data_IF_895805178425
#
_entry.id   IF_895805178425
#
_cell.length_a   1.000
_cell.length_b   1.000
_cell.length_c   1.000
_cell.angle_alpha   90.00
_cell.angle_beta   90.00
_cell.angle_gamma   90.00
#
_symmetry.space_group_name_H-M   'P 1'
#
loop_
_entity.id
_entity.type
_entity.pdbx_description
1 polymer ?
#
# COMPACT_ATOMS: atom_id res chain seq x y z
N UNK A 1 -14.14 13.19 -23.50
CA UNK A 1 -14.76 12.36 -22.59
C UNK A 1 -13.83 13.07 -21.21
N UNK A 2 -14.68 13.20 -20.52
CA UNK A 2 -14.16 13.47 -19.28
C UNK A 2 -13.25 11.98 -18.31
N UNK A 3 -12.00 12.06 -18.42
CA UNK A 3 -11.55 10.96 -17.29
C UNK A 3 -11.64 10.91 -16.25
N UNK A 4 -12.24 9.48 -15.84
CA UNK A 4 -12.83 9.40 -14.71
C UNK A 4 -12.33 9.71 -13.98
N UNK A 5 -12.66 10.29 -12.23
CA UNK A 5 -11.97 10.71 -10.95
C UNK A 5 -11.10 9.28 -10.76
N UNK A 6 -9.86 9.46 -10.74
CA UNK A 6 -9.03 8.39 -9.69
C UNK A 6 -9.32 8.17 -8.40
N UNK A 7 -10.04 7.79 -7.41
CA UNK A 7 -10.43 7.60 -6.11
C UNK A 7 -9.35 6.09 -5.31
N UNK A 8 -8.92 6.64 -4.07
CA UNK A 8 -8.37 5.71 -2.98
C UNK A 8 -9.56 5.72 -2.12
N UNK A 9 -9.48 4.15 -1.38
CA UNK A 9 -10.68 4.04 -0.88
C UNK A 9 -10.86 4.17 0.49
N UNK A 10 -11.67 4.03 1.50
CA UNK A 10 -11.19 3.87 3.18
C UNK A 10 -10.63 2.94 3.87
N UNK A 11 -10.34 1.52 3.07
CA UNK A 11 -9.94 0.21 3.26
C UNK A 11 -8.02 0.55 3.32
N UNK A 12 -7.55 1.56 2.02
CA UNK A 12 -6.23 1.87 1.79
C UNK A 12 -5.53 2.87 3.34
N UNK A 13 -6.71 4.07 3.32
CA UNK A 13 -6.81 4.84 4.21
C UNK A 13 -6.28 4.08 5.94
N UNK A 14 -7.27 3.29 5.93
CA UNK A 14 -7.40 2.62 7.34
C UNK A 14 -5.97 1.82 7.60
N UNK A 15 -5.62 1.23 6.21
CA UNK A 15 -4.96 0.27 6.22
C UNK A 15 -3.46 1.13 6.64
N UNK A 16 -3.18 2.06 6.14
CA UNK A 16 -2.18 2.51 6.86
C UNK A 16 -1.73 3.42 7.84
N UNK A 17 -2.93 4.39 8.08
CA UNK A 17 -3.40 5.46 9.03
C UNK A 17 -3.57 4.79 10.53
N UNK A 18 -4.38 4.33 10.58
CA UNK A 18 -5.16 3.30 11.31
C UNK A 18 -4.70 2.25 12.20
N UNK A 19 -4.03 1.23 11.34
CA UNK A 19 -3.52 0.34 11.34
C UNK A 19 -2.12 -0.28 11.09
N UNK A 20 -1.15 0.22 10.21
CA UNK A 20 0.17 0.66 9.75
C UNK A 20 0.87 1.64 10.75
N UNK A 21 0.13 2.60 11.21
CA UNK A 21 0.48 3.46 11.95
C UNK A 21 0.14 3.91 13.63
N UNK A 22 -0.27 2.83 13.50
CA UNK A 22 -1.21 2.84 15.05
C UNK A 22 -0.23 3.13 16.21
N UNK A 23 -0.69 4.63 16.76
CA UNK A 23 0.01 5.38 17.87
C UNK A 23 1.36 5.70 17.22
N UNK A 24 1.67 5.85 16.14
CA UNK A 24 2.64 6.18 15.84
C UNK A 24 2.46 7.87 14.62
N UNK A 25 1.73 8.56 14.29
CA UNK A 25 1.23 9.45 13.67
C UNK A 25 1.34 10.45 15.00
N UNK A 26 2.10 11.22 14.93
CA UNK A 26 2.66 12.59 15.49
C UNK A 26 1.11 13.85 15.66
N UNK A 27 0.78 14.47 16.55
CA UNK A 27 -0.24 15.32 16.66
C UNK A 27 0.42 16.56 15.03
N UNK A 28 1.50 16.92 15.18
CA UNK A 28 1.88 17.67 13.94
C UNK A 28 1.11 17.45 12.33
N UNK A 29 1.65 16.08 12.60
CA UNK A 29 1.67 15.32 11.21
C UNK A 29 0.00 15.36 10.89
N UNK A 30 -0.96 14.75 12.03
CA UNK A 30 -2.83 14.51 11.89
C UNK A 30 -2.89 16.17 11.42
N UNK A 31 -2.35 17.16 12.11
CA UNK A 31 -2.75 18.55 11.35
C UNK A 31 -2.27 18.72 9.70
N UNK A 32 -1.33 18.59 9.84
CA UNK A 32 -1.00 18.77 8.28
C UNK A 32 -1.91 17.65 7.44
N UNK A 33 -2.40 16.59 7.91
CA UNK A 33 -3.14 15.55 6.95
C UNK A 33 -4.44 16.22 7.12
N UNK A 34 -5.01 16.92 8.29
CA UNK A 34 -6.07 17.17 8.18
C UNK A 34 -6.19 18.46 7.47
N UNK A 35 -5.47 19.14 6.89
CA UNK A 35 -5.33 20.35 5.61
C UNK A 35 -5.42 20.02 4.37
N UNK A 36 -4.83 18.74 4.59
CA UNK A 36 -4.91 17.81 3.03
C UNK A 36 -6.48 17.04 2.89
N UNK A 37 -7.30 17.23 3.76
CA UNK A 37 -8.34 16.51 3.52
C UNK A 37 -9.15 15.06 4.20
N UNK A 38 -7.79 14.79 4.80
CA UNK A 38 -7.59 13.44 5.81
C UNK A 38 -7.70 13.56 7.02
N UNK A 39 -8.97 13.70 7.61
CA UNK A 39 -9.28 13.85 9.20
C UNK A 39 -9.05 12.80 9.84
N UNK A 40 -7.95 12.34 10.50
CA UNK A 40 -7.89 11.01 11.08
C UNK A 40 -8.83 10.65 12.75
N UNK A 41 -8.81 11.50 13.21
CA UNK A 41 -10.11 12.03 14.18
C UNK A 41 -11.14 12.39 13.72
N UNK A 42 -11.69 11.97 12.49
CA UNK A 42 -13.11 11.60 12.54
C UNK A 42 -13.39 10.59 11.49
N UNK A 43 -14.57 9.81 11.45
CA UNK A 43 -14.73 8.73 10.16
C UNK A 43 -14.24 9.14 9.13
N UNK A 44 -13.90 8.30 8.41
CA UNK A 44 -13.13 8.51 7.24
C UNK A 44 -13.91 9.08 5.87
N UNK A 45 -13.71 9.15 4.87
CA UNK A 45 -14.93 9.84 3.75
C UNK A 45 -14.97 8.66 2.85
N UNK A 46 -16.14 8.00 2.58
CA UNK A 46 -16.19 6.91 1.44
C UNK A 46 -14.90 7.07 0.53
N UNK A 47 -14.33 8.13 0.05
CA UNK A 47 -12.81 7.80 -0.96
C UNK A 47 -12.45 9.50 -0.45
N UNK A 48 -11.55 8.83 -1.33
CA UNK A 48 -10.14 10.45 -1.26
C UNK A 48 -9.74 10.55 -2.84
N UNK A 49 -9.35 11.93 -3.31
CA UNK A 49 -8.73 11.89 -4.71
C UNK A 49 -7.42 10.75 -4.66
N UNK A 50 -6.44 10.45 -5.65
CA UNK A 50 -5.57 10.43 -6.09
C UNK A 50 -4.56 11.05 -5.48
N UNK A 51 -4.75 12.46 -5.91
CA UNK A 51 -4.32 13.45 -5.32
C UNK A 51 -3.89 13.96 -3.80
N UNK A 52 -4.78 14.08 -3.12
CA UNK A 52 -4.99 14.05 -1.39
C UNK A 52 -4.15 13.21 -1.07
N UNK A 53 -4.15 11.70 -1.66
CA UNK A 53 -3.40 10.32 -0.98
C UNK A 53 -1.89 10.46 -1.18
N UNK A 54 -1.59 10.96 -2.12
CA UNK A 54 -0.54 11.26 -2.79
C UNK A 54 0.30 12.03 -1.65
N UNK A 55 -0.51 12.99 -1.09
CA UNK A 55 0.04 14.12 -0.56
C UNK A 55 0.10 13.87 1.10
N UNK A 56 -0.53 13.10 1.15
CA UNK A 56 -0.89 12.82 2.38
C UNK A 56 0.31 11.44 2.93
N UNK A 57 0.56 10.66 1.78
CA UNK A 57 1.25 9.67 1.78
C UNK A 57 2.71 10.25 1.83
N UNK A 58 3.33 11.73 1.02
CA UNK A 58 4.46 12.29 1.00
C UNK A 58 4.91 12.84 2.56
N UNK A 59 3.56 13.26 2.59
CA UNK A 59 4.08 14.17 4.38
C UNK A 59 4.30 13.44 5.22
N UNK A 60 3.82 12.10 5.36
CA UNK A 60 4.08 11.15 6.49
C UNK A 60 5.45 10.37 6.05
N UNK A 61 5.66 9.66 5.09
CA UNK A 61 7.19 9.37 4.50
C UNK A 61 7.81 11.05 5.18
N UNK A 62 7.97 11.74 4.47
CA UNK A 62 8.94 13.00 5.21
C UNK A 62 8.99 13.02 6.45
N UNK A 63 7.92 13.08 6.92
CA UNK A 63 7.72 13.29 9.36
C UNK A 63 8.51 12.02 9.11
N UNK A 64 7.93 10.68 8.84
CA UNK A 64 8.39 9.45 9.70
C UNK A 64 9.89 9.07 9.66
N UNK A 65 9.99 9.38 7.98
CA UNK A 65 11.29 8.93 7.84
C UNK A 65 12.51 9.84 7.31
N UNK A 66 13.03 11.32 7.56
CA UNK A 66 13.14 12.24 7.10
C UNK A 66 14.84 12.22 6.80
N UNK A 67 15.27 11.02 7.14
CA UNK A 67 16.57 10.70 7.05
C UNK A 67 16.89 9.68 5.89
N UNK A 68 15.63 9.04 4.92
CA UNK A 68 15.79 8.29 3.90
C UNK A 68 15.22 8.85 2.91
N UNK A 69 16.24 8.50 1.70
CA UNK A 69 15.61 9.09 0.48
C UNK A 69 14.15 8.34 0.07
N UNK A 70 13.33 9.32 -0.41
CA UNK A 70 12.29 9.17 -0.71
C UNK A 70 11.64 7.66 -1.04
N UNK A 71 12.12 7.48 -2.08
CA UNK A 71 12.13 6.08 -2.50
C UNK A 71 11.63 4.99 -1.76
N UNK A 72 12.61 5.07 -0.72
CA UNK A 72 12.99 4.01 0.65
C UNK A 72 12.03 3.90 1.32
N UNK A 73 11.57 5.50 1.74
CA UNK A 73 10.52 6.35 2.54
C UNK A 73 8.90 5.69 2.46
N UNK A 74 8.61 6.26 1.22
CA UNK A 74 7.60 5.90 0.47
C UNK A 74 7.21 3.87 0.35
N UNK A 75 8.34 3.02 0.25
CA UNK A 75 8.42 1.79 -0.01
C UNK A 75 8.24 1.18 1.70
N UNK A 76 9.23 1.97 2.85
CA UNK A 76 8.54 1.48 4.07
C UNK A 76 6.83 1.48 4.46
N UNK A 77 6.53 2.72 4.18
CA UNK A 77 5.17 2.92 4.41
C UNK A 77 4.26 1.90 3.81
N UNK A 78 4.46 1.60 2.73
CA UNK A 78 4.08 0.48 2.33
C UNK A 78 4.42 -1.09 2.49
N UNK A 79 4.95 -1.31 3.15
CA UNK A 79 5.49 -2.47 3.86
C UNK A 79 4.75 -2.33 5.51
N UNK A 80 4.75 -1.11 5.99
CA UNK A 80 4.39 -0.87 7.15
C UNK A 80 2.35 -1.21 7.00
N UNK A 81 1.94 -0.44 6.11
CA UNK A 81 0.44 -0.58 5.81
C UNK A 81 -0.26 -2.63 5.95
N UNK A 82 0.63 -3.40 5.19
CA UNK A 82 0.96 -4.78 5.07
C UNK A 82 1.20 -5.34 6.53
N UNK A 83 2.12 -5.10 7.58
CA UNK A 83 2.21 -4.97 8.54
C UNK A 83 1.37 -5.19 9.69
N UNK A 84 0.46 -3.68 9.66
CA UNK A 84 -0.41 -3.59 10.39
C UNK A 84 -1.88 -4.33 10.51
N UNK A 85 -1.69 -4.91 8.63
CA UNK A 85 -2.75 -6.27 8.83
C UNK A 85 -2.65 -7.27 9.48
N UNK A 86 -1.12 -7.60 9.71
CA UNK A 86 -0.61 -9.13 10.22
C UNK A 86 -1.15 -8.98 11.69
N UNK A 87 -1.21 -7.60 12.28
CA UNK A 87 -1.04 -7.54 13.78
C UNK A 87 -2.97 -8.12 14.15
N UNK A 88 -3.66 -8.17 13.33
CA UNK A 88 -5.48 -8.10 13.32
C UNK A 88 -5.67 -10.07 13.32
N UNK A 89 -6.51 -10.03 13.73
CA UNK A 89 -7.28 -12.25 13.73
C UNK A 89 -7.02 -12.12 12.21
N UNK A 90 -8.11 -11.38 11.67
CA UNK A 90 -8.44 -11.56 9.76
C UNK A 90 -7.25 -11.00 9.33
N UNK A 91 -5.80 -10.16 9.32
CA UNK A 91 -5.07 -10.61 8.91
C UNK A 91 -4.21 -11.54 9.16
N UNK A 92 -4.09 -12.07 10.08
CA UNK A 92 -3.52 -13.29 10.29
C UNK A 92 -4.28 -14.88 9.94
N UNK A 93 -5.42 -14.39 9.39
CA UNK A 93 -6.05 -15.93 9.24
C UNK A 93 -5.95 -15.57 7.53
N UNK A 94 -5.83 -14.25 6.60
CA UNK A 94 -5.15 -14.21 5.57
C UNK A 94 -4.19 -14.74 5.38
N UNK A 95 -2.95 -14.00 6.30
CA UNK A 95 -1.74 -14.65 5.64
C UNK A 95 -1.45 -16.31 5.60
N UNK A 96 -2.43 -16.86 6.80
CA UNK A 96 -2.49 -18.50 6.75
C UNK A 96 -2.92 -18.99 5.30
N UNK A 97 -4.23 -18.56 4.81
CA UNK A 97 -4.54 -18.29 3.25
C UNK A 97 -3.26 -18.47 2.08
N UNK A 98 -3.00 -17.37 2.43
CA UNK A 98 -1.75 -16.95 1.61
C UNK A 98 -0.75 -17.81 1.20
N UNK A 99 -0.01 -18.43 2.46
CA UNK A 99 0.45 -19.36 2.72
C UNK A 99 0.29 -20.98 1.91
N UNK A 100 -0.84 -20.76 2.08
CA UNK A 100 -1.26 -22.48 1.54
C UNK A 100 -1.87 -22.29 0.04
N UNK A 101 -2.29 -21.23 -0.94
CA UNK A 101 -2.60 -20.89 -2.12
C UNK A 101 -0.69 -20.61 -2.83
N UNK A 102 0.17 -20.24 -2.33
CA UNK A 102 1.26 -20.12 -2.63
C UNK A 102 1.45 -18.40 -3.21
N UNK A 103 2.82 -17.89 -3.88
CA UNK A 103 2.96 -16.51 -3.76
C UNK A 103 2.68 -16.79 -5.56
N UNK A 104 2.96 -17.63 -6.31
CA UNK A 104 2.36 -17.20 -7.62
C UNK A 104 0.51 -17.35 -7.51
N UNK A 105 -0.09 -18.14 -7.39
CA UNK A 105 -1.72 -17.80 -7.40
C UNK A 105 -2.06 -16.43 -6.54
N UNK A 106 -0.90 -15.42 -5.56
CA UNK A 106 -1.35 -14.87 -4.60
C UNK A 106 -1.03 -13.71 -5.97
N UNK A 107 -0.07 -13.73 -6.87
CA UNK A 107 -0.10 -13.12 -7.97
C UNK A 107 -0.88 -12.66 -8.58
N UNK A 108 -1.49 -13.14 -9.43
CA UNK A 108 -2.86 -13.77 -9.93
C UNK A 108 -4.04 -13.16 -9.42
N UNK A 109 -4.11 -12.82 -8.09
CA UNK A 109 -5.05 -12.13 -7.20
C UNK A 109 -4.98 -10.67 -7.22
N UNK A 110 -4.00 -10.38 -7.33
CA UNK A 110 -3.33 -8.87 -7.15
C UNK A 110 -4.32 -7.89 -7.69
N UNK A 111 -4.73 -7.94 -8.97
CA UNK A 111 -5.54 -7.45 -9.71
C UNK A 111 -6.96 -7.16 -9.16
N UNK A 112 -7.63 -7.93 -8.53
CA UNK A 112 -8.59 -7.89 -7.63
C UNK A 112 -8.59 -7.16 -6.25
N UNK A 113 -7.57 -7.56 -5.98
CA UNK A 113 -7.00 -6.96 -4.28
C UNK A 113 -6.73 -5.06 -4.53
N UNK A 114 -5.99 -5.28 -5.96
CA UNK A 114 -5.81 -3.45 -5.94
C UNK A 114 -7.39 -2.89 -5.74
N UNK A 115 -8.20 -3.20 -6.71
CA UNK A 115 -9.48 -2.82 -7.35
C UNK A 115 -10.48 -2.49 -6.03
N UNK A 116 -10.17 -3.59 -4.74
CA UNK A 116 -10.70 -2.87 -3.68
C UNK A 116 -10.53 -1.88 -2.86
N UNK A 117 -8.92 -1.71 -3.17
CA UNK A 117 -8.34 -0.24 -2.28
C UNK A 117 -8.74 1.24 -3.46
N UNK A 118 -9.09 0.81 -4.52
CA UNK A 118 -9.13 2.00 -5.55
C UNK A 118 -9.78 1.43 -6.64
N UNK A 119 -10.20 2.52 -7.67
CA UNK A 119 -10.76 2.78 -8.87
C UNK A 119 -9.73 2.52 -9.91
N UNK A 120 -8.73 2.59 -9.95
CA UNK A 120 -7.89 3.19 -11.14
C UNK A 120 -6.58 2.21 -11.17
N UNK A 121 -6.21 1.15 -10.48
CA UNK A 121 -4.92 0.34 -10.91
C UNK A 121 -5.04 -0.90 -11.56
N UNK A 122 -4.23 -0.14 -12.10
CA UNK A 122 -4.16 -1.59 -13.79
C UNK A 122 -3.05 -2.55 -13.12
N UNK A 123 -3.22 -3.70 -13.29
CA UNK A 123 -1.86 -4.47 -13.41
C UNK A 123 -2.06 -5.89 -14.30
N UNK A 124 -0.67 -6.43 -14.71
CA UNK A 124 -0.33 -7.14 -15.66
C UNK A 124 0.83 -7.58 -15.34
N UNK A 125 0.79 -9.18 -15.32
CA UNK A 125 1.34 -9.73 -14.47
C UNK A 125 2.02 -10.78 -15.43
N UNK A 126 3.67 -10.71 -15.67
CA UNK A 126 3.91 -11.90 -17.14
C UNK A 126 5.06 -12.50 -16.37
N UNK A 127 4.61 -14.13 -16.07
CA UNK A 127 5.44 -15.03 -15.84
C UNK A 127 6.73 -15.33 -16.20
N UNK A 128 8.23 -14.69 -16.03
CA UNK A 128 9.15 -15.25 -16.46
C UNK A 128 10.03 -16.65 -15.73
N UNK A 129 9.77 -17.00 -15.13
CA UNK A 129 10.02 -18.71 -14.73
C UNK A 129 9.23 -19.11 -13.32
N UNK A 130 9.53 -20.32 -12.97
CA UNK A 130 8.66 -20.38 -11.55
C UNK A 130 9.19 -20.04 -10.50
N UNK A 131 9.69 -18.80 -10.36
CA UNK A 131 10.15 -17.76 -9.00
C UNK A 131 10.21 -16.48 -9.50
N UNK A 132 10.00 -16.50 -10.60
CA UNK A 132 9.91 -14.94 -11.05
C UNK A 132 8.73 -14.61 -11.91
N UNK A 133 8.55 -12.93 -11.76
CA UNK A 133 7.75 -12.22 -12.69
C UNK A 133 7.29 -11.13 -12.37
N UNK A 134 7.44 -10.69 -13.66
CA UNK A 134 7.10 -8.97 -14.16
C UNK A 134 5.78 -8.73 -13.33
N UNK A 135 5.36 -7.23 -12.88
CA UNK A 135 4.48 -6.87 -12.34
C UNK A 135 4.12 -5.77 -13.08
N UNK A 136 3.74 -5.41 -14.47
CA UNK A 136 3.73 -4.04 -14.12
C UNK A 136 2.24 -3.18 -13.90
N UNK A 137 2.00 -1.96 -13.57
CA UNK A 137 1.59 -1.72 -12.56
C UNK A 137 1.76 0.01 -13.04
N UNK A 138 -0.22 1.10 -13.68
CA UNK A 138 -0.06 2.05 -13.91
C UNK A 138 0.06 3.16 -12.94
N UNK A 139 1.34 3.00 -11.73
CA UNK A 139 1.77 3.93 -10.94
C UNK A 139 2.46 5.16 -11.07
N UNK A 140 2.21 5.80 -11.34
CA UNK A 140 2.87 7.24 -11.33
C UNK A 140 4.22 7.73 -10.50
N UNK A 141 5.21 8.12 -10.12
CA UNK A 141 5.53 9.10 -9.70
C UNK A 141 6.16 7.81 -8.67
N UNK A 142 6.21 8.55 -6.72
CA UNK A 142 6.45 7.88 -5.80
C UNK A 142 5.54 6.53 -5.86
N UNK A 143 4.26 6.78 -5.86
CA UNK A 143 3.42 5.71 -5.56
C UNK A 143 3.77 4.05 -6.25
N UNK A 144 4.95 4.26 -6.96
CA UNK A 144 5.16 3.05 -7.48
C UNK A 144 6.27 2.31 -6.18
N UNK A 145 7.00 3.22 -5.43
CA UNK A 145 7.45 2.48 -4.31
C UNK A 145 6.83 2.06 -2.84
N UNK A 146 5.84 2.79 -2.83
CA UNK A 146 4.74 2.53 -1.89
C UNK A 146 3.98 0.94 -2.43
N UNK A 147 3.88 0.76 -3.69
CA UNK A 147 3.17 -0.28 -4.07
C UNK A 147 4.45 -1.53 -3.85
N UNK A 148 5.80 -1.39 -4.07
CA UNK A 148 6.48 -2.13 -3.92
C UNK A 148 6.65 -2.32 -2.67
N UNK A 149 6.66 -1.65 -1.69
CA UNK A 149 6.45 -1.78 -0.08
C UNK A 149 5.18 -3.02 0.04
N UNK A 150 4.03 -2.83 -0.41
CA UNK A 150 3.00 -3.47 -0.41
C UNK A 150 3.46 -4.43 -0.36
N UNK A 151 3.48 -5.13 -1.99
CA UNK A 151 3.84 -6.04 -2.79
C UNK A 151 5.05 -6.98 -2.02
N UNK A 152 6.16 -5.95 -1.56
CA UNK A 152 7.45 -6.92 -0.85
C UNK A 152 6.68 -7.45 0.58
N UNK A 153 6.33 -6.75 1.64
CA UNK A 153 5.47 -7.17 2.42
C UNK A 153 4.45 -8.44 2.22
N UNK A 154 3.79 -8.01 1.03
CA UNK A 154 2.56 -9.65 1.08
C UNK A 154 3.30 -10.70 0.22
N UNK A 155 4.17 -10.76 -0.45
CA UNK A 155 5.30 -11.82 -0.62
C UNK A 155 5.61 -12.25 0.11
N UNK A 156 6.63 -11.83 0.56
CA UNK A 156 7.46 -12.06 1.86
C UNK A 156 6.59 -12.91 3.20
N UNK A 157 5.36 -12.32 3.32
CA UNK A 157 4.51 -13.16 4.36
C UNK A 157 4.38 -14.35 3.80
N UNK A 158 3.91 -14.98 2.30
CA UNK A 158 3.87 -15.62 1.10
C UNK A 158 4.60 -16.72 0.86
N UNK A 159 6.01 -16.63 1.01
CA UNK A 159 7.32 -17.11 0.45
C UNK A 159 8.36 -17.06 1.76
N UNK A 160 8.40 -16.05 2.40
CA UNK A 160 9.57 -16.47 3.44
C UNK A 160 10.51 -14.72 2.90
N UNK A 161 11.51 -14.48 4.01
CA UNK A 161 12.24 -13.34 3.86
C UNK A 161 13.09 -13.14 2.72
N UNK A 162 13.52 -14.13 2.38
CA UNK A 162 14.30 -14.34 1.08
C UNK A 162 13.83 -13.46 -0.26
N UNK A 163 12.23 -13.53 -0.40
CA UNK A 163 11.80 -12.75 -1.82
C UNK A 163 12.67 -11.12 -1.35
N UNK A 164 12.47 -10.80 -2.64
CA UNK A 164 12.70 -9.44 -3.34
C UNK A 164 12.08 -8.86 -4.31
N UNK A 165 11.54 -8.01 -4.12
CA UNK A 165 10.78 -6.83 -5.71
C UNK A 165 11.47 -5.75 -5.83
N UNK A 166 11.55 -5.22 -6.88
CA UNK A 166 12.47 -4.15 -8.07
C UNK A 166 11.56 -3.40 -8.34
N UNK A 167 12.29 -2.26 -8.55
CA UNK A 167 11.37 -1.21 -9.81
C UNK A 167 12.17 -0.94 -10.36
N UNK A 168 11.88 -0.77 -11.30
CA UNK A 168 12.56 -1.64 -12.93
C UNK A 168 11.90 -0.03 -13.09
#
# INVERSE_FOLDING_TARGET
MATAEKLVFPTIVEGLFVRGLSGKVPFALKEQLRKEGLDLDRPLQPAYSLDTWTRCVALTAKTLHPEQPDPVAWRMLGERMIDGYRDTMVGRALLGVLRLIGPKRMLLRTQHSFRTGNNYTEVRITERGEREADLWLNEPGLLRYFKQGVMLATVRAASGPATQVDVV
#
